data_IF_603564029759
#
_entry.id   IF_603564029759
#
_cell.length_a   1.000
_cell.length_b   1.000
_cell.length_c   1.000
_cell.angle_alpha   90.00
_cell.angle_beta   90.00
_cell.angle_gamma   90.00
#
_symmetry.space_group_name_H-M   'P 1'
#
loop_
_entity.id
_entity.type
_entity.pdbx_description
1 polymer ?
#
# COMPACT_ATOMS: atom_id res chain seq x y z
N UNK A 1 -6.02 13.85 -5.40
CA UNK A 1 -4.65 14.50 -5.60
C UNK A 1 -4.87 13.08 -6.91
N UNK A 2 -3.98 13.54 -8.12
CA UNK A 2 -3.67 12.43 -9.00
C UNK A 2 -2.56 11.77 -8.78
N UNK A 3 -2.26 10.37 -9.85
CA UNK A 3 -0.95 9.80 -9.47
C UNK A 3 0.41 10.76 -9.46
N UNK A 4 0.49 11.30 -10.16
CA UNK A 4 1.50 11.92 -10.67
C UNK A 4 2.20 13.00 -9.51
N UNK A 5 1.35 13.87 -8.99
CA UNK A 5 1.23 14.40 -7.92
C UNK A 5 1.42 14.03 -6.65
N UNK A 6 0.64 12.47 -6.32
CA UNK A 6 1.18 11.77 -5.19
C UNK A 6 2.52 11.79 -5.11
N UNK A 7 3.38 10.98 -6.24
CA UNK A 7 4.71 10.39 -6.59
C UNK A 7 5.50 12.22 -6.46
N UNK A 8 5.11 13.15 -6.74
CA UNK A 8 5.76 14.25 -6.95
C UNK A 8 5.79 14.68 -5.06
N UNK A 9 4.48 14.44 -4.19
CA UNK A 9 4.54 14.70 -2.67
C UNK A 9 5.66 13.61 -2.44
N UNK A 10 5.76 12.10 -2.91
CA UNK A 10 6.74 11.45 -2.14
C UNK A 10 8.57 11.76 -2.31
N UNK A 11 8.20 12.52 -3.70
CA UNK A 11 10.29 13.43 -3.55
C UNK A 11 10.55 14.02 -3.03
N UNK A 12 9.24 15.10 -2.75
CA UNK A 12 9.69 16.21 -1.97
C UNK A 12 9.80 16.51 -0.63
N UNK A 13 9.27 14.99 0.13
CA UNK A 13 9.50 14.66 1.12
C UNK A 13 10.68 14.16 1.38
N UNK A 14 11.24 13.75 0.65
CA UNK A 14 12.86 12.25 0.57
C UNK A 14 13.43 13.10 1.31
N UNK A 15 14.23 12.65 1.97
CA UNK A 15 15.72 13.35 2.80
C UNK A 15 16.69 14.08 1.59
N UNK A 16 17.07 14.75 1.54
CA UNK A 16 17.69 15.43 0.46
C UNK A 16 19.46 15.08 1.03
N UNK A 17 19.89 14.07 1.10
CA UNK A 17 20.79 13.18 1.37
C UNK A 17 21.97 13.19 0.06
N UNK A 18 21.23 13.37 -1.04
CA UNK A 18 21.81 13.68 -2.19
C UNK A 18 21.94 11.87 -3.07
N UNK A 19 21.59 11.09 -1.67
CA UNK A 19 21.08 9.88 -2.61
C UNK A 19 20.34 9.18 -2.50
N UNK A 20 19.15 9.64 -1.96
CA UNK A 20 17.92 8.93 -1.23
C UNK A 20 16.51 9.16 -2.35
N UNK A 21 16.52 10.66 -2.69
CA UNK A 21 16.21 10.98 -3.94
C UNK A 21 16.35 10.28 -5.14
N UNK A 22 17.50 10.20 -5.82
CA UNK A 22 17.70 9.50 -6.66
C UNK A 22 17.62 8.01 -6.89
N UNK A 23 17.70 7.36 -5.55
CA UNK A 23 17.05 6.10 -5.64
C UNK A 23 15.51 5.93 -5.86
N UNK A 24 14.67 6.67 -5.39
CA UNK A 24 13.15 6.83 -5.14
C UNK A 24 12.58 6.94 -6.53
N UNK A 25 13.55 7.86 -7.30
CA UNK A 25 12.96 8.36 -8.73
C UNK A 25 13.14 7.46 -9.74
N UNK A 26 14.74 5.92 -9.56
CA UNK A 26 15.16 5.35 -10.45
C UNK A 26 14.61 3.99 -10.03
N UNK A 27 14.21 4.03 -8.99
CA UNK A 27 14.04 2.63 -8.50
C UNK A 27 12.32 2.45 -7.73
N UNK A 28 11.60 3.03 -7.16
CA UNK A 28 10.43 3.29 -6.52
C UNK A 28 9.35 3.76 -7.11
N UNK A 29 9.95 5.12 -7.94
CA UNK A 29 8.41 5.70 -7.98
C UNK A 29 8.38 5.13 -9.35
N UNK A 30 8.98 4.08 -10.47
CA UNK A 30 8.29 3.52 -11.76
C UNK A 30 7.77 2.33 -11.49
N UNK A 31 7.79 1.73 -10.16
CA UNK A 31 6.85 0.48 -9.79
C UNK A 31 5.82 1.10 -8.94
N UNK A 32 5.97 2.01 -8.12
CA UNK A 32 4.73 2.93 -7.52
C UNK A 32 3.83 3.47 -8.47
N UNK A 33 4.12 3.78 -9.40
CA UNK A 33 3.60 4.52 -11.06
C UNK A 33 2.86 3.35 -11.52
N UNK A 34 3.08 2.54 -11.78
CA UNK A 34 2.67 1.25 -11.82
C UNK A 34 1.32 0.60 -11.50
N UNK A 35 2.02 0.08 -10.00
CA UNK A 35 0.61 0.13 -9.18
C UNK A 35 -0.47 1.18 -9.40
N UNK A 36 -0.41 2.38 -8.90
CA UNK A 36 -1.15 3.32 -8.95
C UNK A 36 -2.06 3.78 -9.94
N UNK A 37 -1.42 3.50 -11.18
CA UNK A 37 -2.41 3.25 -12.31
C UNK A 37 -3.13 2.29 -12.74
N UNK A 38 -2.99 1.37 -11.94
CA UNK A 38 -3.82 -0.43 -11.85
C UNK A 38 -5.02 0.20 -11.07
N UNK A 39 -4.65 0.91 -10.33
CA UNK A 39 -6.02 1.30 -8.83
C UNK A 39 -7.24 2.36 -9.90
N UNK A 40 -8.49 1.82 -9.25
CA UNK A 40 -9.78 3.08 -9.80
C UNK A 40 -9.46 4.36 -8.72
N UNK A 41 -9.52 3.96 -7.44
CA UNK A 41 -9.10 5.17 -6.48
C UNK A 41 -7.65 5.30 -6.47
N UNK A 42 -7.84 6.90 -6.12
CA UNK A 42 -6.71 7.97 -5.96
C UNK A 42 -6.35 7.49 -4.41
N UNK A 43 -7.69 7.30 -3.75
CA UNK A 43 -7.32 7.55 -1.87
C UNK A 43 -8.31 6.11 -2.04
N UNK A 44 -7.61 5.12 -0.81
CA UNK A 44 -8.23 4.54 0.00
C UNK A 44 -8.42 4.64 1.45
N UNK A 45 -9.28 4.01 2.15
CA UNK A 45 -9.71 4.34 3.42
C UNK A 45 -8.82 3.03 4.15
N UNK A 46 -8.00 3.22 4.95
CA UNK A 46 -7.23 2.18 6.06
C UNK A 46 -7.97 2.59 7.06
N UNK A 47 -8.33 1.45 8.08
CA UNK A 47 -8.32 1.46 9.24
C UNK A 47 -7.28 1.39 9.92
N UNK A 48 -7.20 2.49 10.78
CA UNK A 48 -6.27 2.83 12.16
C UNK A 48 -6.70 2.66 13.81
N UNK A 49 -6.03 2.16 14.25
CA UNK A 49 -6.54 2.51 15.88
C UNK A 49 -6.09 3.80 16.41
N UNK A 50 -6.36 4.05 17.83
CA UNK A 50 -5.92 4.81 18.56
C UNK A 50 -4.58 5.74 18.78
N UNK A 51 -3.88 4.53 18.47
CA UNK A 51 -2.19 4.84 18.07
C UNK A 51 -2.39 5.07 16.88
N UNK A 52 -3.11 5.53 15.84
CA UNK A 52 -2.85 5.84 14.35
C UNK A 52 -1.97 4.74 13.29
N UNK A 53 -1.84 3.55 14.17
CA UNK A 53 -1.41 1.96 13.48
C UNK A 53 -2.69 1.57 12.70
N UNK A 54 -2.09 1.29 11.22
CA UNK A 54 -2.83 0.12 10.57
C UNK A 54 -3.71 -1.05 10.95
N UNK A 55 -4.39 -1.39 11.29
CA UNK A 55 -5.23 -2.82 11.44
C UNK A 55 -4.82 -3.74 10.68
N UNK A 56 -3.98 -4.76 11.39
CA UNK A 56 -3.76 -6.14 10.64
C UNK A 56 -4.61 -7.10 10.86
N UNK A 57 -5.14 -7.49 9.93
CA UNK A 57 -5.71 -9.20 9.80
C UNK A 57 -4.93 -10.33 9.46
N UNK A 58 -4.68 -11.01 10.41
CA UNK A 58 -4.04 -12.24 10.34
C UNK A 58 -5.03 -13.45 9.61
N UNK A 59 -4.94 -14.20 8.67
CA UNK A 59 -5.73 -15.17 7.14
C UNK A 59 -4.80 -16.26 8.29
N UNK A 60 -5.68 -17.27 8.40
CA UNK A 60 -4.81 -18.65 8.83
C UNK A 60 -5.12 -19.34 7.50
N UNK A 61 -4.67 -20.36 6.82
CA UNK A 61 -5.55 -21.38 5.99
C UNK A 61 -5.84 -22.67 6.89
N UNK A 62 -7.51 -22.85 6.43
CA UNK A 62 -8.30 -23.78 7.53
C UNK A 62 -7.15 -25.38 7.19
N UNK A 63 -6.63 -25.38 6.00
CA UNK A 63 -6.27 -26.91 5.34
C UNK A 63 -4.87 -26.94 6.53
N UNK A 64 -3.92 -25.56 6.59
CA UNK A 64 -2.84 -25.61 7.23
C UNK A 64 -2.60 -24.38 8.06
N UNK A 65 -3.39 -24.76 9.09
CA UNK A 65 -3.51 -23.57 10.65
C UNK A 65 -1.72 -22.59 10.53
N UNK A 66 -0.97 -23.64 10.58
CA UNK A 66 0.83 -22.80 10.47
C UNK A 66 1.12 -21.79 9.73
N UNK A 67 0.27 -21.48 8.22
CA UNK A 67 0.31 -20.46 7.42
C UNK A 67 -0.64 -19.59 7.60
N UNK A 68 0.28 -18.69 8.17
CA UNK A 68 -0.19 -17.27 8.43
C UNK A 68 -0.32 -16.01 7.55
N UNK A 69 -1.17 -15.32 7.13
CA UNK A 69 -0.58 -14.72 6.06
C UNK A 69 -1.15 -13.32 6.91
N UNK A 70 -0.47 -11.81 6.76
CA UNK A 70 -0.52 -11.12 7.58
C UNK A 70 -1.91 -9.57 6.45
N UNK A 71 -2.40 -8.88 6.63
CA UNK A 71 -3.05 -8.42 5.53
C UNK A 71 -3.61 -6.70 5.87
N UNK A 72 -3.58 -6.28 5.43
CA UNK A 72 -3.91 -5.05 5.75
C UNK A 72 -5.14 -4.54 4.40
N UNK A 73 -6.52 -4.02 4.54
CA UNK A 73 -7.44 -3.72 4.01
C UNK A 73 -7.59 -2.69 3.36
N UNK A 74 -7.88 -2.10 2.47
CA UNK A 74 -8.10 -0.97 1.96
C UNK A 74 -9.85 -0.95 1.01
N UNK A 75 -10.29 0.00 1.46
CA UNK A 75 -11.55 0.73 0.81
C UNK A 75 -12.09 1.28 0.19
N UNK A 76 -12.45 1.67 -1.19
CA UNK A 76 -13.29 2.59 -1.39
C UNK A 76 -14.11 3.51 -0.54
N UNK A 77 -14.77 2.73 0.33
CA UNK A 77 -15.98 3.47 1.01
C UNK A 77 -15.42 3.58 2.65
N UNK A 78 -15.49 4.08 3.03
CA UNK A 78 -15.24 4.43 4.80
C UNK A 78 -16.67 3.76 5.52
N UNK A 79 -18.13 3.87 5.07
CA UNK A 79 -18.63 2.76 5.27
C UNK A 79 -18.19 1.21 5.51
N UNK A 80 -17.57 1.13 4.49
CA UNK A 80 -17.15 -0.52 4.55
C UNK A 80 -16.26 -0.86 5.33
N UNK A 81 -15.31 -0.07 5.09
CA UNK A 81 -13.81 -0.29 6.33
C UNK A 81 -14.72 -0.24 7.63
N UNK A 82 -15.56 0.58 8.57
CA UNK A 82 -16.29 0.20 9.43
C UNK A 82 -17.20 -1.08 9.47
N UNK A 83 -17.87 -0.85 8.39
CA UNK A 83 -18.15 -2.15 8.36
C UNK A 83 -17.31 -3.96 8.68
N UNK A 84 -16.76 -3.64 8.19
CA UNK A 84 -15.65 -5.14 7.88
C UNK A 84 -14.72 -5.19 9.47
N UNK A 85 -14.07 -4.37 9.29
CA UNK A 85 -13.35 -3.72 10.72
C UNK A 85 -13.67 -3.15 12.04
N UNK A 86 -14.80 -2.30 11.47
CA UNK A 86 -15.10 -1.27 12.91
C UNK A 86 -16.36 -1.58 13.91
N UNK A 87 -16.87 -2.71 13.48
CA UNK A 87 -18.30 -2.88 13.85
C UNK A 87 -18.22 -2.93 15.71
N UNK A 88 -18.58 -2.02 16.38
CA UNK A 88 -18.37 -1.83 17.60
C UNK A 88 -17.23 -1.60 18.31
N UNK A 89 -15.98 -0.79 17.58
CA UNK A 89 -14.68 -0.88 18.22
C UNK A 89 -14.85 0.84 18.31
N UNK A 90 -15.00 2.09 19.27
CA UNK A 90 -14.96 3.33 19.05
C UNK A 90 -13.72 3.54 18.84
N UNK A 91 -12.60 2.74 19.06
CA UNK A 91 -11.37 3.42 18.92
C UNK A 91 -10.22 2.81 17.56
N UNK A 92 -11.66 2.45 16.44
CA UNK A 92 -11.16 2.28 15.36
C UNK A 92 -11.79 3.15 14.21
N UNK A 93 -10.63 3.97 13.61
CA UNK A 93 -11.69 4.45 12.72
C UNK A 93 -11.18 4.66 10.92
N UNK A 94 -11.18 5.25 10.39
CA UNK A 94 -11.17 4.72 8.91
C UNK A 94 -10.61 5.82 8.23
N UNK A 95 -8.99 6.57 8.17
CA UNK A 95 -8.43 7.32 6.99
C UNK A 95 -8.48 6.91 5.90
N UNK A 96 -8.64 7.87 4.89
CA UNK A 96 -8.42 8.11 3.90
C UNK A 96 -6.95 8.49 3.25
N UNK A 97 -6.36 8.09 3.04
CA UNK A 97 -4.90 7.90 2.30
C UNK A 97 -4.38 7.73 1.04
N UNK A 98 -3.49 8.49 0.09
CA UNK A 98 -3.49 8.51 -0.63
C UNK A 98 -2.94 7.16 -1.31
N UNK A 99 -2.95 6.37 -2.43
CA UNK A 99 -2.69 5.20 -2.46
C UNK A 99 -1.15 4.86 -2.36
N UNK A 100 -0.37 5.99 -3.65
CA UNK A 100 0.85 5.85 -3.39
C UNK A 100 1.63 5.72 -2.07
N UNK A 101 1.04 6.99 -1.04
CA UNK A 101 1.54 6.73 0.22
C UNK A 101 1.31 5.04 0.78
N UNK A 102 0.33 4.28 0.86
CA UNK A 102 -0.19 3.35 0.91
C UNK A 102 0.05 2.17 0.28
N UNK A 103 1.13 2.41 -0.69
CA UNK A 103 2.18 1.66 -1.52
C UNK A 103 3.23 1.32 -0.79
N UNK A 104 3.94 2.70 -0.64
CA UNK A 104 4.87 3.14 -0.02
C UNK A 104 5.58 2.69 1.30
N UNK A 105 4.49 3.13 2.25
CA UNK A 105 4.53 2.46 3.13
C UNK A 105 3.96 0.85 3.86
N UNK A 106 3.67 0.56 2.86
CA UNK A 106 4.30 -1.18 2.68
C UNK A 106 5.42 -1.38 2.56
N UNK A 107 6.56 -1.14 2.14
CA UNK A 107 8.00 -1.13 2.62
C UNK A 107 8.45 -1.17 3.50
N UNK A 108 7.83 -0.29 4.33
CA UNK A 108 8.12 -0.35 6.07
C UNK A 108 7.42 -1.49 6.86
N UNK A 109 6.36 -1.40 6.42
CA UNK A 109 5.93 -2.70 7.30
C UNK A 109 6.32 -3.97 6.82
N UNK A 110 7.11 -4.20 7.78
CA UNK A 110 7.82 -6.05 7.56
C UNK A 110 6.81 -7.04 8.09
N UNK A 111 5.73 -6.53 8.92
CA UNK A 111 4.90 -7.96 9.47
C UNK A 111 4.04 -7.92 8.67
N UNK A 112 3.81 -7.26 7.41
CA UNK A 112 2.48 -7.34 6.55
C UNK A 112 2.83 -7.42 5.38
N UNK A 113 2.09 -9.29 4.63
CA UNK A 113 2.65 -9.63 3.64
C UNK A 113 1.43 -9.00 2.29
N UNK A 114 0.99 -8.44 2.32
CA UNK A 114 -0.14 -7.74 0.95
C UNK A 114 -0.87 -7.05 2.04
N UNK A 115 -1.61 -5.83 0.81
CA UNK A 115 -2.81 -5.03 0.56
C UNK A 115 -3.40 -5.72 -0.45
N UNK A 116 -4.60 -5.75 0.70
CA UNK A 116 -5.84 -5.67 -0.27
C UNK A 116 -6.79 -4.85 -1.01
N UNK A 117 -7.03 -3.93 -1.98
CA UNK A 117 -7.83 -2.98 -1.96
C UNK A 117 -9.60 -3.37 -2.54
N UNK A 118 -10.20 -3.35 -2.16
CA UNK A 118 -12.05 -3.16 -2.18
C UNK A 118 -12.58 -1.38 -3.25
N UNK A 119 -12.48 -2.25 -4.31
CA UNK A 119 -12.73 -1.14 -5.22
C UNK A 119 -14.13 -0.48 -5.27
N UNK A 120 -14.98 -1.51 -5.07
CA UNK A 120 -16.59 -1.22 -5.34
C UNK A 120 -17.27 -1.10 -3.96
N UNK A 121 -17.90 -0.20 -3.32
CA UNK A 121 -18.82 0.53 -2.44
C UNK A 121 -19.63 -0.73 -2.07
N UNK A 122 -19.49 -1.51 -1.01
CA UNK A 122 -20.67 -3.02 -0.69
C UNK A 122 -20.42 -4.22 -1.34
N UNK A 123 -19.05 -4.46 -2.26
CA UNK A 123 -18.49 -5.54 -2.88
C UNK A 123 -17.45 -6.25 -2.15
N UNK A 124 -17.21 -6.40 -1.18
CA UNK A 124 -16.23 -7.18 -0.30
C UNK A 124 -16.02 -8.36 -0.37
N UNK A 125 -15.78 -9.36 -1.69
CA UNK A 125 -15.68 -10.28 -1.57
C UNK A 125 -14.61 -10.56 -2.49
N UNK A 126 -14.54 -9.51 -3.64
CA UNK A 126 -13.34 -9.64 -4.48
C UNK A 126 -12.48 -8.13 -4.56
N UNK A 127 -10.91 -8.51 -3.85
CA UNK A 127 -10.34 -8.15 -3.80
C UNK A 127 -9.18 -7.76 -4.00
N UNK A 128 -8.46 -6.53 -4.92
CA UNK A 128 -7.04 -6.71 -5.66
C UNK A 128 -6.11 -6.61 -4.78
N UNK A 129 -5.18 -7.67 -4.34
CA UNK A 129 -3.82 -7.87 -3.83
C UNK A 129 -2.99 -7.51 -4.31
N UNK A 130 -2.43 -6.27 -3.56
CA UNK A 130 -0.20 -6.44 -3.46
C UNK A 130 0.14 -6.79 -2.85
N UNK A 131 1.00 -7.71 -2.95
CA UNK A 131 1.87 -8.30 -2.17
C UNK A 131 3.31 -7.60 -2.41
N UNK A 132 3.59 -7.38 -0.53
CA UNK A 132 4.88 -6.82 -0.78
C UNK A 132 6.34 -7.60 -1.25
N UNK A 133 6.66 -8.64 -1.11
CA UNK A 133 7.25 -9.23 -1.70
C UNK A 133 7.60 -9.49 -3.42
N UNK A 134 6.32 -8.95 -3.88
CA UNK A 134 6.35 -8.77 -5.47
C UNK A 134 6.91 -7.19 -5.81
N UNK A 135 5.96 -6.56 -4.87
CA UNK A 135 6.29 -4.89 -4.45
C UNK A 135 8.29 -4.71 -4.66
N UNK A 136 8.35 -5.32 -3.37
CA UNK A 136 10.06 -5.36 -3.50
C UNK A 136 11.00 -5.91 -4.29
N UNK A 137 10.51 -7.14 -5.08
CA UNK A 137 11.07 -7.90 -6.29
C UNK A 137 11.68 -6.71 -7.12
N UNK A 138 10.38 -6.21 -7.66
CA UNK A 138 10.05 -5.25 -9.16
C UNK A 138 11.11 -3.78 -8.66
N UNK A 139 11.28 -3.08 -7.21
CA UNK A 139 12.33 -2.33 -6.77
C UNK A 139 13.65 -2.82 -7.46
N UNK A 140 14.10 -3.94 -6.51
CA UNK A 140 15.29 -4.64 -6.76
C UNK A 140 15.65 -4.74 -8.59
N UNK A 141 14.64 -4.69 -8.64
CA UNK A 141 14.76 -5.34 -10.64
C UNK A 141 15.55 -4.16 -11.05
N UNK A 142 14.46 -2.43 -10.78
CA UNK A 142 14.81 -1.45 -11.11
C UNK A 142 16.28 -1.17 -10.62
N UNK A 143 16.42 -1.45 -9.41
CA UNK A 143 18.52 -0.77 -8.90
C UNK A 143 19.17 -1.99 -10.15
N UNK A 144 18.88 -2.77 -10.60
CA UNK A 144 19.92 -3.51 -11.35
C UNK A 144 19.67 -3.12 -12.88
N UNK A 145 19.25 -2.27 -12.89
CA UNK A 145 19.36 -1.82 -14.05
C UNK A 145 20.27 -0.47 -14.26
N UNK A 146 21.49 -0.50 -15.75
CA UNK A 146 22.11 0.54 -15.85
C UNK A 146 21.44 1.87 -15.95
N UNK A 147 21.85 3.37 -15.19
CA UNK A 147 21.48 4.03 -15.86
C UNK A 147 21.02 4.53 -17.19
N UNK A 148 20.40 5.08 -17.87
CA UNK A 148 19.96 4.99 -19.41
C UNK A 148 20.86 5.80 -19.82
N UNK A 149 22.03 6.66 -19.15
CA UNK A 149 23.73 7.28 -19.81
C UNK A 149 24.70 6.24 -19.92
N UNK A 150 24.73 5.56 -19.58
CA UNK A 150 25.78 4.17 -19.62
C UNK A 150 25.65 3.31 -20.75
N UNK A 151 25.10 3.25 -21.99
CA UNK A 151 24.69 2.52 -22.91
C UNK A 151 25.27 3.12 -24.02
#
# INVERSE_FOLDING_TARGET
>A
MDIEAQLQQLLHHAPQDGTTPQLLERAVIPVLRAYGAKMQHRDYYIMQNAQQRWVLTTLSNRATPDLEKKVVYGFSSPQDAVTFNGRGNPDLRPVALPIIHILFQLFAMKPVDSLVFFEQPGELSQGKEVKRQELEALIQQQLRQPPPDFA
#
